data_IF_064289017320
#
_entry.id   IF_064289017320
#
_cell.length_a   1.000
_cell.length_b   1.000
_cell.length_c   1.000
_cell.angle_alpha   90.00
_cell.angle_beta   90.00
_cell.angle_gamma   90.00
#
_symmetry.space_group_name_H-M   'P 1'
#
loop_
_entity.id
_entity.type
_entity.pdbx_description
1 polymer ?
#
# COMPACT_ATOMS: atom_id res chain seq x y z
N UNK A 1 -8.48 -13.73 -27.01
CA UNK A 1 -6.93 -14.33 -25.87
C UNK A 1 -5.69 -13.34 -26.40
N UNK A 2 -5.18 -13.27 -27.50
CA UNK A 2 -4.34 -12.23 -28.06
C UNK A 2 -4.74 -10.89 -27.72
N UNK A 3 -5.84 -10.31 -27.44
CA UNK A 3 -6.49 -8.88 -26.80
C UNK A 3 -6.35 -8.85 -25.49
N UNK A 4 -6.81 -9.97 -25.08
CA UNK A 4 -6.49 -9.81 -23.21
C UNK A 4 -5.11 -9.36 -22.75
N UNK A 5 -4.31 -10.53 -23.24
CA UNK A 5 -2.90 -10.40 -22.98
C UNK A 5 -2.37 -8.83 -23.21
N UNK A 6 -2.66 -7.87 -24.19
CA UNK A 6 -2.48 -7.00 -24.61
C UNK A 6 -2.44 -5.99 -23.57
N UNK A 7 -3.98 -6.32 -23.11
CA UNK A 7 -4.42 -5.42 -21.89
C UNK A 7 -3.79 -5.60 -20.73
N UNK A 8 -3.24 -6.86 -20.41
CA UNK A 8 -2.53 -6.96 -19.16
C UNK A 8 -1.02 -6.63 -19.24
N UNK A 9 -0.79 -6.64 -20.43
CA UNK A 9 0.80 -6.49 -20.59
C UNK A 9 0.98 -4.75 -20.69
N UNK A 10 -0.36 -3.70 -21.34
CA UNK A 10 -0.67 -2.44 -21.45
C UNK A 10 -0.66 -2.31 -19.51
N UNK A 11 -1.59 -2.74 -18.78
CA UNK A 11 -1.60 -2.41 -17.77
C UNK A 11 -0.48 -2.75 -16.28
N UNK A 12 0.44 -3.91 -16.58
CA UNK A 12 1.65 -3.63 -16.38
C UNK A 12 2.65 -2.70 -16.46
N UNK A 13 2.27 -2.49 -17.49
CA UNK A 13 3.33 -0.66 -17.91
C UNK A 13 2.79 0.04 -17.07
N UNK A 14 1.63 -0.18 -17.07
CA UNK A 14 1.01 1.26 -15.94
C UNK A 14 1.57 0.91 -14.49
N UNK A 15 1.47 -0.05 -14.13
CA UNK A 15 1.85 -0.76 -13.19
C UNK A 15 3.24 -0.15 -12.52
N UNK A 16 4.22 -0.52 -13.32
CA UNK A 16 5.61 -0.43 -13.67
C UNK A 16 5.75 1.54 -13.17
N UNK A 17 5.18 2.36 -14.23
CA UNK A 17 5.06 3.76 -14.35
C UNK A 17 4.71 3.94 -12.59
N UNK A 18 3.64 3.96 -12.72
CA UNK A 18 2.81 4.04 -11.10
C UNK A 18 3.63 4.03 -9.76
N UNK A 19 4.26 2.57 -9.60
CA UNK A 19 5.50 2.40 -8.94
C UNK A 19 6.89 3.31 -8.70
N UNK A 20 6.85 3.06 -9.68
CA UNK A 20 7.97 4.65 -10.01
C UNK A 20 7.68 5.90 -9.45
N UNK A 21 6.39 6.09 -9.60
CA UNK A 21 5.40 7.36 -9.13
C UNK A 21 6.20 7.10 -7.46
N UNK A 22 5.15 6.46 -7.42
CA UNK A 22 5.28 6.27 -5.39
C UNK A 22 6.54 6.46 -5.14
N UNK A 23 7.98 5.74 -5.51
CA UNK A 23 9.04 5.44 -5.12
C UNK A 23 9.63 6.46 -5.03
N UNK A 24 9.22 7.47 -6.01
CA UNK A 24 9.48 9.45 -6.25
C UNK A 24 8.82 9.95 -4.93
N UNK A 25 7.79 9.66 -4.64
CA UNK A 25 7.18 10.38 -3.52
C UNK A 25 8.13 9.61 -2.46
N UNK A 26 8.28 8.41 -2.30
CA UNK A 26 9.16 8.29 -1.19
C UNK A 26 10.28 8.64 -0.88
N UNK A 27 11.13 8.92 -2.04
CA UNK A 27 12.38 9.52 -1.80
C UNK A 27 12.36 11.41 -1.68
N UNK A 28 11.06 11.59 -1.82
CA UNK A 28 10.77 13.32 -1.32
C UNK A 28 10.76 13.65 0.02
N UNK A 29 10.99 12.30 0.85
CA UNK A 29 10.54 12.39 2.37
C UNK A 29 9.28 12.59 2.57
N UNK A 30 9.00 12.79 4.29
CA UNK A 30 7.81 12.52 4.78
C UNK A 30 7.22 13.69 4.24
N UNK A 31 5.49 13.53 3.80
CA UNK A 31 4.48 14.36 3.48
C UNK A 31 4.53 15.27 4.69
N UNK A 32 4.34 16.24 4.09
CA UNK A 32 4.15 17.43 5.51
C UNK A 32 2.91 17.85 5.83
N UNK A 33 1.51 17.72 5.06
CA UNK A 33 0.25 17.61 5.10
C UNK A 33 -0.83 16.63 4.47
N UNK A 34 -1.62 16.93 5.74
CA UNK A 34 -2.76 15.64 5.49
C UNK A 34 -3.69 15.52 4.44
N UNK A 35 -3.52 16.44 3.25
CA UNK A 35 -4.16 16.65 2.02
C UNK A 35 -2.87 15.72 1.90
N UNK A 36 -1.91 16.25 1.63
CA UNK A 36 -0.56 15.45 0.76
C UNK A 36 -0.29 13.93 1.14
N UNK A 37 -0.33 13.65 2.43
CA UNK A 37 -1.23 11.86 2.35
C UNK A 37 -1.83 11.38 2.06
N UNK A 38 -2.90 12.39 2.08
CA UNK A 38 -4.32 11.72 1.22
C UNK A 38 -3.82 11.47 -0.32
N UNK A 39 -3.46 12.08 -0.91
CA UNK A 39 -3.26 12.20 -2.26
C UNK A 39 -2.30 10.93 -2.66
N UNK A 40 -1.08 10.59 -1.46
CA UNK A 40 -0.34 9.83 -1.83
C UNK A 40 -0.97 8.46 -1.46
N UNK A 41 -2.14 8.14 -0.38
CA UNK A 41 -2.80 6.92 -0.21
C UNK A 41 -3.92 6.94 -1.07
N UNK A 42 -4.62 7.97 -2.04
CA UNK A 42 -5.16 7.82 -3.09
C UNK A 42 -4.30 7.14 -4.34
N UNK A 43 -3.37 7.06 -4.35
CA UNK A 43 -2.64 7.03 -5.62
C UNK A 43 -1.81 5.51 -5.28
N UNK A 44 -1.60 5.15 -3.81
CA UNK A 44 -1.67 3.84 -3.35
C UNK A 44 -2.55 2.93 -3.74
N UNK A 45 -4.24 3.41 -3.61
CA UNK A 45 -5.11 2.58 -4.10
C UNK A 45 -5.06 1.94 -5.03
N UNK A 46 -4.73 3.29 -6.45
CA UNK A 46 -4.91 2.53 -7.79
C UNK A 46 -3.89 2.09 -7.86
N UNK A 47 -2.71 2.35 -7.64
CA UNK A 47 -2.42 0.39 -7.40
C UNK A 47 -2.76 -0.87 -6.83
N UNK A 48 -2.83 -0.83 -6.10
CA UNK A 48 -3.54 -1.60 -5.62
C UNK A 48 -4.65 -2.58 -6.90
N UNK A 49 -5.72 -1.66 -7.02
CA UNK A 49 -6.94 -1.65 -7.78
C UNK A 49 -6.40 -2.11 -9.39
N UNK A 50 -5.15 -1.47 -10.07
CA UNK A 50 -4.60 -2.02 -10.84
C UNK A 50 -4.03 -3.31 -10.96
N UNK A 51 -3.22 -3.55 -9.76
CA UNK A 51 -3.02 -4.92 -9.32
C UNK A 51 -3.69 -5.97 -9.65
N UNK A 52 -5.05 -6.00 -8.77
CA UNK A 52 -6.33 -6.66 -8.87
C UNK A 52 -6.63 -7.16 -9.94
N UNK A 53 -6.70 -5.82 -10.64
CA UNK A 53 -7.45 -5.76 -12.40
C UNK A 53 -6.35 -6.81 -13.32
N UNK A 54 -5.32 -6.85 -12.57
CA UNK A 54 -4.55 -7.54 -13.47
C UNK A 54 -4.80 -9.14 -13.36
N UNK A 55 -4.65 -9.57 -11.75
CA UNK A 55 -4.56 -10.83 -10.89
C UNK A 55 -6.13 -11.38 -12.00
N UNK A 56 -7.09 -11.01 -11.83
CA UNK A 56 -9.02 -11.34 -12.09
C UNK A 56 -8.14 -11.77 -13.45
N UNK A 57 -7.24 -11.50 -14.48
CA UNK A 57 -7.34 -11.43 -15.49
C UNK A 57 -6.32 -12.10 -16.65
N UNK A 58 -5.36 -12.98 -15.03
CA UNK A 58 -4.48 -13.80 -15.47
C UNK A 58 -4.75 -15.22 -15.79
N UNK A 59 -5.76 -15.50 -15.59
CA UNK A 59 -6.42 -17.03 -16.05
C UNK A 59 -6.99 -17.26 -17.46
N UNK A 60 -7.41 -15.44 -17.70
CA UNK A 60 -8.04 -15.48 -19.52
C UNK A 60 -6.64 -15.20 -20.29
N UNK A 61 -5.45 -14.43 -19.60
CA UNK A 61 -4.36 -14.44 -20.55
C UNK A 61 -3.44 -15.69 -20.74
N UNK A 62 -4.10 -16.82 -19.71
CA UNK A 62 -3.73 -17.89 -20.42
C UNK A 62 -2.43 -18.20 -20.53
N UNK A 63 -1.44 -19.07 -21.17
CA UNK A 63 -0.13 -19.28 -21.29
C UNK A 63 0.70 -18.32 -22.42
N UNK A 64 -0.10 -17.42 -22.55
CA UNK A 64 1.00 -16.23 -23.60
C UNK A 64 1.38 -15.53 -22.74
N UNK A 65 1.41 -15.06 -21.90
CA UNK A 65 2.21 -14.45 -20.45
C UNK A 65 3.02 -15.27 -19.94
N UNK A 66 4.47 -14.69 -20.02
CA UNK A 66 5.55 -15.29 -19.20
C UNK A 66 5.49 -15.98 -17.57
N UNK A 67 5.69 -17.74 -17.94
CA UNK A 67 5.01 -18.31 -16.85
C UNK A 67 5.45 -17.96 -15.44
N UNK A 68 6.57 -16.45 -14.95
CA UNK A 68 6.87 -15.68 -13.93
C UNK A 68 6.39 -14.42 -13.28
N UNK A 69 4.96 -14.12 -14.74
CA UNK A 69 4.39 -12.98 -14.70
C UNK A 69 3.29 -12.93 -13.39
N UNK A 70 2.84 -14.19 -12.81
CA UNK A 70 1.91 -13.88 -11.66
C UNK A 70 2.78 -13.74 -10.20
N UNK A 71 3.92 -14.18 -10.04
CA UNK A 71 5.28 -14.16 -9.20
C UNK A 71 6.03 -12.52 -9.68
N UNK A 72 5.48 -11.99 -10.79
CA UNK A 72 6.18 -10.34 -11.39
C UNK A 72 4.93 -9.58 -10.52
N UNK A 73 4.04 -9.91 -10.92
CA UNK A 73 2.52 -8.74 -9.97
C UNK A 73 3.01 -9.06 -8.67
N UNK A 74 3.19 -10.24 -7.90
CA UNK A 74 2.84 -9.74 -6.81
C UNK A 74 4.28 -9.17 -6.01
N UNK A 75 5.02 -9.41 -6.60
CA UNK A 75 6.54 -8.84 -6.64
C UNK A 75 6.31 -7.04 -6.34
N UNK A 76 5.51 -6.61 -7.81
CA UNK A 76 5.17 -5.50 -7.41
C UNK A 76 4.28 -4.64 -6.50
N UNK A 77 3.63 -5.49 -6.01
CA UNK A 77 2.59 -5.59 -4.79
C UNK A 77 3.19 -5.37 -3.61
N UNK A 78 4.26 -6.67 -3.32
CA UNK A 78 4.76 -6.21 -1.97
C UNK A 78 5.90 -4.85 -2.22
N UNK A 79 6.47 -4.24 -3.22
CA UNK A 79 7.16 -3.84 -3.69
C UNK A 79 6.07 -2.17 -2.95
N UNK A 80 5.19 -1.83 -3.33
CA UNK A 80 4.29 -0.65 -3.46
C UNK A 80 3.99 -0.71 -2.23
N UNK A 81 3.21 -1.77 -1.51
CA UNK A 81 3.13 -2.27 -0.02
C UNK A 81 4.56 -1.59 0.72
N UNK A 82 5.52 -1.73 0.56
CA UNK A 82 6.96 -1.58 1.48
C UNK A 82 6.98 0.12 1.21
N UNK A 83 6.52 0.68 0.04
CA UNK A 83 7.28 2.02 -0.42
C UNK A 83 6.24 2.71 0.56
N UNK A 84 4.56 2.45 0.77
CA UNK A 84 3.60 3.38 0.77
C UNK A 84 3.93 3.03 2.96
N UNK A 85 4.29 1.96 3.23
CA UNK A 85 4.72 1.99 4.30
C UNK A 85 5.41 2.78 5.59
N UNK A 86 6.39 2.67 4.15
CA UNK A 86 7.60 3.80 4.91
C UNK A 86 7.27 5.25 4.57
N UNK A 87 6.36 5.36 3.68
CA UNK A 87 5.67 6.83 4.08
C UNK A 87 4.99 7.33 4.86
N UNK A 88 3.95 5.90 5.04
CA UNK A 88 2.95 6.13 6.04
C UNK A 88 3.64 5.99 7.63
N UNK A 89 4.59 5.36 7.92
CA UNK A 89 5.93 5.35 9.06
C UNK A 89 5.80 7.00 9.50
N UNK A 90 6.49 7.44 8.37
CA UNK A 90 7.34 8.70 8.50
C UNK A 90 6.36 9.41 8.53
N UNK A 91 4.84 10.06 8.26
CA UNK A 91 3.76 10.50 8.40
C UNK A 91 3.46 10.69 10.11
N UNK A 92 3.30 9.08 10.09
CA UNK A 92 2.49 9.19 11.51
C UNK A 92 3.55 9.23 12.47
N UNK A 93 4.56 8.93 12.69
CA UNK A 93 5.54 9.28 13.63
C UNK A 93 5.99 10.22 13.92
N UNK A 94 5.83 11.43 13.21
CA UNK A 94 5.66 12.65 13.40
C UNK A 94 4.40 13.41 12.98
N UNK A 95 3.48 13.10 13.45
CA UNK A 95 2.25 14.06 12.77
C UNK A 95 2.03 15.36 12.78
N UNK A 96 1.74 15.59 11.74
CA UNK A 96 1.48 17.48 11.26
C UNK A 96 0.72 17.71 12.36
N UNK A 97 0.29 19.07 13.08
CA UNK A 97 -0.68 19.79 13.99
C UNK A 97 -1.82 19.46 13.25
N UNK A 98 -1.73 19.69 11.84
CA UNK A 98 -3.34 19.17 11.36
C UNK A 98 -4.19 17.97 11.45
N UNK A 99 -3.32 16.77 11.42
CA UNK A 99 -3.66 15.51 11.58
C UNK A 99 -4.61 15.52 13.29
N UNK A 100 -3.59 16.39 14.10
CA UNK A 100 -4.23 15.90 15.51
C UNK A 100 -5.84 17.03 15.69
N UNK A 101 -6.21 17.94 14.47
CA UNK A 101 -7.00 19.21 14.78
C UNK A 101 -7.61 19.14 13.58
N UNK A 102 -7.74 18.47 12.77
CA UNK A 102 -8.63 18.20 11.25
C UNK A 102 -9.47 17.30 10.78
N UNK A 103 -10.87 17.54 10.70
CA UNK A 103 -12.10 16.60 10.56
C UNK A 103 -11.55 15.92 9.28
N UNK A 104 -11.93 14.35 10.07
CA UNK A 104 -11.52 13.84 8.88
C UNK A 104 -10.17 12.62 8.86
N UNK A 105 -9.38 13.43 9.79
CA UNK A 105 -8.19 12.62 10.17
C UNK A 105 -8.43 11.59 11.16
N UNK A 106 -9.57 10.96 11.96
CA UNK A 106 -10.20 9.88 12.62
C UNK A 106 -10.69 9.26 11.70
N UNK A 107 -11.19 9.10 10.80
CA UNK A 107 -11.63 8.51 9.61
C UNK A 107 -10.22 7.80 8.81
N UNK A 108 -9.52 8.60 8.46
CA UNK A 108 -8.68 8.31 7.75
C UNK A 108 -7.59 7.56 8.32
N UNK A 109 -7.67 7.38 9.57
CA UNK A 109 -6.44 6.64 10.77
C UNK A 109 -7.19 5.24 11.02
N UNK A 110 -8.29 5.31 11.32
CA UNK A 110 -9.73 3.87 11.04
C UNK A 110 -9.07 2.83 9.96
N UNK A 111 -9.36 3.71 8.62
CA UNK A 111 -8.70 3.29 7.42
C UNK A 111 -7.70 2.63 6.78
N UNK A 112 -6.57 3.17 7.67
CA UNK A 112 -5.00 3.14 7.38
C UNK A 112 -5.24 1.60 8.58
N UNK A 113 -5.36 1.82 9.70
CA UNK A 113 -5.43 0.69 10.89
C UNK A 113 -6.02 -0.38 10.27
N UNK A 114 -7.30 -0.50 9.52
CA UNK A 114 -8.15 -1.43 8.96
C UNK A 114 -6.92 -2.12 7.95
N UNK A 115 -6.32 -1.03 6.72
CA UNK A 115 -5.66 -2.02 5.41
C UNK A 115 -4.54 -2.24 6.34
N UNK A 116 -3.60 -1.63 6.79
CA UNK A 116 -2.48 -1.96 7.54
C UNK A 116 -3.07 -3.71 8.09
N UNK A 117 -3.65 -3.69 8.46
CA UNK A 117 -4.21 -5.04 9.68
C UNK A 117 -4.02 -6.19 8.38
N UNK A 118 -4.93 -6.11 7.25
CA UNK A 118 -5.01 -6.97 6.55
C UNK A 118 -4.18 -7.35 5.51
N UNK A 119 -3.32 -6.40 5.58
CA UNK A 119 -1.79 -6.35 5.10
C UNK A 119 -0.73 -7.11 5.51
N UNK A 120 -1.14 -7.26 6.76
CA UNK A 120 -0.18 -7.77 7.52
C UNK A 120 -0.67 -9.21 7.74
N UNK A 121 -1.87 -9.49 7.88
CA UNK A 121 -2.40 -10.90 8.18
C UNK A 121 -1.83 -11.58 6.79
N UNK A 122 -2.13 -10.89 5.41
CA UNK A 122 -1.38 -11.61 3.93
C UNK A 122 -0.07 -11.62 3.50
N UNK A 123 0.52 -10.66 4.70
CA UNK A 123 2.25 -10.67 4.21
C UNK A 123 3.11 -12.01 4.08
N UNK A 124 3.17 -12.78 5.25
CA UNK A 124 3.41 -14.01 4.96
C UNK A 124 3.26 -14.48 3.76
N UNK A 125 1.78 -15.04 3.40
CA UNK A 125 1.63 -15.53 2.11
C UNK A 125 2.20 -15.34 1.35
N UNK A 126 2.39 -13.78 0.84
CA UNK A 126 2.41 -12.94 -0.30
C UNK A 126 4.31 -13.18 -0.56
N UNK A 127 4.33 -13.10 0.91
CA UNK A 127 6.41 -13.58 0.56
C UNK A 127 6.34 -14.70 0.14
N UNK A 128 6.06 -15.96 0.72
CA UNK A 128 6.26 -17.69 -0.08
C UNK A 128 5.61 -17.32 -1.68
N UNK A 129 5.20 -17.04 -1.94
CA UNK A 129 3.91 -17.24 -3.34
C UNK A 129 5.02 -16.23 -4.20
N UNK A 130 6.03 -15.02 -3.46
CA UNK A 130 6.81 -14.15 -4.44
C UNK A 130 7.69 -14.75 -4.75
N UNK A 131 8.36 -15.62 -4.35
CA UNK A 131 9.65 -16.90 -4.20
C UNK A 131 10.82 -16.02 -4.23
N UNK A 132 11.10 -14.67 -3.43
CA UNK A 132 11.88 -13.86 -3.23
C UNK A 132 13.61 -14.46 -2.79
N UNK A 133 14.47 -13.71 -2.75
CA UNK A 133 15.28 -13.66 -2.65
C UNK A 133 15.90 -13.27 -1.58
N UNK A 134 16.86 -13.96 -0.51
CA UNK A 134 16.81 -14.00 1.15
C UNK A 134 17.34 -12.20 1.11
N UNK A 135 17.95 -11.39 0.60
CA UNK A 135 18.25 -9.98 0.80
C UNK A 135 16.46 -9.18 0.73
N UNK A 136 16.16 -9.79 0.07
CA UNK A 136 14.81 -9.10 -0.71
C UNK A 136 13.68 -9.60 0.88
N UNK A 137 13.66 -10.51 1.24
CA UNK A 137 13.10 -11.20 2.89
C UNK A 137 13.70 -10.03 3.20
N UNK A 138 14.76 -9.82 3.54
CA UNK A 138 15.04 -8.89 5.30
C UNK A 138 14.51 -7.55 4.79
N UNK A 139 14.52 -7.22 3.94
CA UNK A 139 13.79 -5.57 3.68
C UNK A 139 12.57 -5.54 3.69
N UNK A 140 11.67 -6.83 3.67
CA UNK A 140 10.26 -6.60 3.76
C UNK A 140 9.68 -7.19 5.14
N UNK A 141 10.47 -8.16 5.82
CA UNK A 141 11.05 -8.28 7.05
C UNK A 141 10.85 -6.77 7.91
N UNK A 142 11.50 -5.82 7.72
CA UNK A 142 11.60 -4.73 8.39
C UNK A 142 10.16 -4.10 8.12
N UNK A 143 9.94 -4.27 6.86
CA UNK A 143 8.45 -3.17 6.75
C UNK A 143 7.15 -4.45 7.39
N UNK A 144 7.26 -5.27 7.92
CA UNK A 144 6.50 -6.11 8.28
C UNK A 144 6.60 -5.37 9.95
N UNK A 145 7.79 -5.36 10.53
CA UNK A 145 7.88 -4.61 11.80
C UNK A 145 7.29 -3.38 11.54
N UNK A 146 7.82 -2.70 10.59
CA UNK A 146 7.11 -1.02 10.45
C UNK A 146 5.88 -0.88 10.23
N UNK A 147 5.06 -1.58 10.05
CA UNK A 147 3.65 -2.06 9.61
C UNK A 147 3.12 -2.06 11.35
N UNK A 148 3.48 -3.36 12.11
CA UNK A 148 3.21 -3.39 13.31
C UNK A 148 3.53 -1.68 14.08
N UNK A 149 4.47 -1.44 14.31
CA UNK A 149 4.98 0.02 14.87
C UNK A 149 3.41 1.39 14.27
N UNK A 150 3.44 1.15 12.88
CA UNK A 150 2.46 2.23 12.23
C UNK A 150 0.99 1.95 13.18
N UNK A 151 0.55 0.64 13.38
CA UNK A 151 -0.55 0.10 14.26
C UNK A 151 -0.64 0.49 15.68
N UNK A 152 0.24 0.27 16.17
CA UNK A 152 0.28 0.61 17.28
C UNK A 152 0.47 2.33 17.82
N UNK A 153 1.01 2.99 16.66
CA UNK A 153 0.88 4.51 16.87
C UNK A 153 -0.44 4.87 16.67
N UNK A 154 -1.02 4.54 15.63
CA UNK A 154 -2.50 4.58 15.15
C UNK A 154 -3.29 4.50 16.25
N UNK A 155 -3.36 3.73 16.77
CA UNK A 155 -4.14 3.23 17.84
C UNK A 155 -4.14 4.32 19.03
N UNK A 156 -2.66 4.93 19.59
CA UNK A 156 -2.09 5.61 20.35
C UNK A 156 -2.90 6.98 19.42
N UNK A 157 -2.78 7.41 18.38
CA UNK A 157 -3.68 8.40 17.97
C UNK A 157 -4.86 8.54 17.82
N UNK A 158 -5.73 7.55 17.64
CA UNK A 158 -7.06 7.21 17.80
C UNK A 158 -7.34 7.46 19.17
N UNK A 159 -6.89 7.04 20.08
CA UNK A 159 -7.04 7.21 21.67
C UNK A 159 -7.47 9.13 21.91
N UNK A 160 -6.32 9.63 21.52
CA UNK A 160 -5.87 10.81 21.71
C UNK A 160 -6.67 12.32 20.57
N UNK A 161 -7.16 11.62 19.49
CA UNK A 161 -7.73 12.15 18.30
C UNK A 161 -9.64 12.73 19.34
N UNK A 162 -10.32 13.55 18.71
CA UNK A 162 -11.96 13.72 18.88
C UNK A 162 -12.32 13.24 18.51
N UNK A 163 -12.82 12.05 18.90
CA UNK A 163 -13.81 10.84 18.11
C UNK A 163 -15.00 11.53 17.31
N UNK A 164 -14.92 11.72 16.18
CA UNK A 164 -16.55 11.81 15.03
C UNK A 164 -17.56 12.09 16.29
N UNK A 165 -18.29 13.36 16.53
CA UNK A 165 -19.60 14.04 17.41
C UNK A 165 -20.52 12.40 16.25
N UNK A 166 -20.51 11.33 17.18
CA UNK A 166 -22.15 10.17 16.81
C UNK A 166 -23.00 11.33 17.15
N UNK A 167 -23.54 11.91 16.35
CA UNK A 167 -24.68 12.44 16.35
C UNK A 167 -25.91 11.73 17.21
N UNK A 168 -26.37 12.14 18.40
CA UNK A 168 -27.37 11.21 19.61
C UNK A 168 -28.21 10.53 18.55
N UNK A 169 -28.42 9.23 18.39
CA UNK A 169 -29.79 8.83 17.94
C UNK A 169 -30.79 8.68 19.53
#
# INVERSE_FOLDING_TARGET
MAKVTQIVLRMARKLTDDIAVLGRLRAAGRPKTFPRFREIRSAYLDIQGLIFSIQERLEEAGNELPSNFPQWVLRQKLTAIAMFTDISHAFVSDPPIALTSSLGAFDVLEAEQKAFNETLHTFDTMLLEAGIDDKTADELDATRSKIEQILGMIETLLVRSPKILKEFE
#
